data_IF_347495111105
#
_entry.id   IF_347495111105
#
_cell.length_a   1.000
_cell.length_b   1.000
_cell.length_c   1.000
_cell.angle_alpha   90.00
_cell.angle_beta   90.00
_cell.angle_gamma   90.00
#
_symmetry.space_group_name_H-M   'P 1'
#
loop_
_entity.id
_entity.type
_entity.pdbx_description
1 polymer ?
#
# COMPACT_ATOMS: atom_id res chain seq x y z
N UNK A 1 -29.49 11.98 -24.50
CA UNK A 1 -29.21 11.57 -23.33
C UNK A 1 -28.39 11.86 -22.19
N UNK A 2 -28.35 12.04 -20.81
CA UNK A 2 -27.29 13.05 -19.96
C UNK A 2 -26.97 11.39 -19.60
N UNK A 3 -25.19 11.03 -19.86
CA UNK A 3 -24.37 9.98 -19.21
C UNK A 3 -24.73 10.20 -17.41
N UNK A 4 -24.81 9.16 -16.99
CA UNK A 4 -24.55 9.14 -15.28
C UNK A 4 -23.59 9.60 -15.23
N UNK A 5 -23.52 10.44 -14.03
CA UNK A 5 -22.06 10.80 -13.74
C UNK A 5 -21.00 9.45 -13.19
N UNK A 6 -21.78 8.45 -12.85
CA UNK A 6 -21.29 6.90 -12.52
C UNK A 6 -20.69 6.24 -13.53
N UNK A 7 -21.09 6.67 -14.84
CA UNK A 7 -20.63 5.64 -16.08
C UNK A 7 -19.03 6.45 -16.32
N UNK A 8 -18.57 7.55 -15.31
CA UNK A 8 -17.34 8.04 -15.99
C UNK A 8 -16.56 6.88 -15.04
N UNK A 9 -17.20 6.75 -13.66
CA UNK A 9 -16.31 6.27 -12.81
C UNK A 9 -16.13 4.78 -13.07
N UNK A 10 -16.81 4.43 -13.84
CA UNK A 10 -17.02 3.04 -13.98
C UNK A 10 -16.02 2.56 -14.70
N UNK A 11 -14.68 3.12 -15.30
CA UNK A 11 -13.18 2.53 -15.35
C UNK A 11 -12.55 2.58 -14.92
N UNK A 12 -12.45 3.63 -13.73
CA UNK A 12 -11.66 3.62 -12.29
C UNK A 12 -11.93 2.19 -11.39
N UNK A 13 -13.33 2.20 -11.42
CA UNK A 13 -13.91 0.88 -10.25
C UNK A 13 -13.62 -0.46 -11.02
N UNK A 14 -13.18 -1.19 -12.48
CA UNK A 14 -12.60 -1.86 -13.17
C UNK A 14 -11.40 -2.01 -12.90
N UNK A 15 -10.58 -0.67 -13.03
CA UNK A 15 -9.22 -0.63 -12.91
C UNK A 15 -8.82 -1.02 -11.12
N UNK A 16 -9.33 -0.30 -10.59
CA UNK A 16 -9.62 -0.81 -8.69
C UNK A 16 -9.26 -2.24 -8.32
N UNK A 17 -10.30 -2.73 -8.71
CA UNK A 17 -10.92 -4.09 -8.42
C UNK A 17 -10.00 -5.27 -8.81
N UNK A 18 -9.35 -4.92 -10.50
CA UNK A 18 -7.88 -5.92 -10.69
C UNK A 18 -7.01 -5.73 -10.09
N UNK A 19 -6.94 -4.12 -9.48
CA UNK A 19 -5.13 -4.07 -8.97
C UNK A 19 -5.43 -4.37 -7.42
N UNK A 20 -6.34 -4.60 -6.75
CA UNK A 20 -6.74 -5.07 -5.85
C UNK A 20 -7.30 -6.78 -5.52
N UNK A 21 -7.56 -6.89 -6.42
CA UNK A 21 -8.10 -8.35 -6.71
C UNK A 21 -7.75 -9.71 -7.44
N UNK A 22 -6.58 -9.33 -8.03
CA UNK A 22 -6.50 -10.04 -8.94
C UNK A 22 -4.90 -9.98 -8.78
N UNK A 23 -4.79 -11.02 -9.55
CA UNK A 23 -3.07 -12.05 -9.23
C UNK A 23 -3.13 -13.04 -10.07
N UNK A 24 -1.50 -13.89 -10.48
CA UNK A 24 -1.68 -14.61 -11.76
C UNK A 24 -2.34 -15.90 -11.33
N UNK A 25 -2.65 -16.29 -9.66
CA UNK A 25 -3.36 -17.32 -9.15
C UNK A 25 -4.71 -17.36 -8.97
N UNK A 26 -5.10 -15.85 -8.61
CA UNK A 26 -6.74 -15.52 -8.57
C UNK A 26 -7.00 -14.81 -9.83
N UNK A 27 -7.11 -14.95 -10.93
CA UNK A 27 -7.84 -14.24 -12.17
C UNK A 27 -9.20 -13.84 -11.65
N UNK A 28 -9.64 -12.46 -12.47
CA UNK A 28 -10.82 -12.18 -12.29
C UNK A 28 -11.78 -12.28 -13.68
N UNK A 29 -13.25 -13.01 -13.43
CA UNK A 29 -13.84 -12.82 -14.88
C UNK A 29 -14.76 -11.52 -14.95
N UNK A 30 -15.01 -11.74 -16.03
CA UNK A 30 -16.11 -10.63 -16.47
C UNK A 30 -17.54 -10.39 -15.61
N UNK A 31 -17.69 -11.46 -15.59
CA UNK A 31 -19.34 -11.81 -14.67
C UNK A 31 -18.61 -11.13 -13.12
N UNK A 32 -17.43 -11.57 -12.32
CA UNK A 32 -17.41 -10.84 -11.22
C UNK A 32 -17.07 -9.23 -11.06
N UNK A 33 -16.71 -9.17 -12.47
CA UNK A 33 -16.09 -7.48 -12.68
C UNK A 33 -17.89 -6.67 -12.50
N UNK A 34 -18.57 -7.33 -13.39
CA UNK A 34 -20.23 -7.13 -13.52
C UNK A 34 -21.13 -6.76 -11.66
N UNK A 35 -20.74 -7.74 -11.37
CA UNK A 35 -21.40 -8.18 -9.95
C UNK A 35 -20.83 -6.88 -9.01
N UNK A 36 -19.04 -6.70 -9.20
CA UNK A 36 -18.56 -5.78 -8.27
C UNK A 36 -19.03 -4.13 -8.84
N UNK A 37 -19.53 -4.16 -9.85
CA UNK A 37 -19.94 -2.66 -10.60
C UNK A 37 -21.36 -2.60 -10.36
N UNK A 38 -22.60 -3.59 -10.11
CA UNK A 38 -23.54 -3.95 -9.84
C UNK A 38 -23.82 -3.00 -7.95
N UNK A 39 -22.63 -3.92 -7.74
CA UNK A 39 -22.99 -3.42 -5.71
C UNK A 39 -22.13 -2.08 -5.66
N UNK A 40 -21.78 -1.40 -6.79
CA UNK A 40 -20.99 -0.13 -6.42
C UNK A 40 -22.44 0.89 -7.27
N UNK A 41 -23.53 0.32 -7.74
CA UNK A 41 -25.04 1.06 -7.88
C UNK A 41 -24.51 1.50 -9.68
N UNK A 42 -23.49 0.71 -10.54
CA UNK A 42 -22.72 0.97 -11.95
C UNK A 42 -23.54 -0.24 -12.58
N UNK A 43 -24.64 0.36 -13.35
CA UNK A 43 -25.00 -0.81 -14.54
C UNK A 43 -23.75 -0.55 -15.77
N UNK A 44 -23.17 -2.03 -15.97
CA UNK A 44 -22.60 -2.35 -16.92
C UNK A 44 -22.92 -3.69 -17.59
N UNK A 45 -22.76 -3.83 -18.74
CA UNK A 45 -22.59 -4.82 -20.11
C UNK A 45 -21.59 -5.70 -20.48
N UNK A 46 -21.62 -6.60 -20.40
CA UNK A 46 -20.46 -7.33 -20.79
C UNK A 46 -19.41 -6.61 -22.11
N UNK A 47 -20.04 -6.50 -23.03
CA UNK A 47 -19.34 -6.05 -23.95
C UNK A 47 -18.43 -4.61 -23.67
N UNK A 48 -18.64 -3.88 -22.18
CA UNK A 48 -18.76 -2.63 -22.24
C UNK A 48 -16.96 -2.78 -21.56
N UNK A 49 -17.21 -4.23 -20.94
CA UNK A 49 -16.13 -4.69 -19.64
C UNK A 49 -14.87 -4.87 -20.73
N UNK A 50 -15.07 -5.56 -21.68
CA UNK A 50 -14.01 -5.65 -22.31
C UNK A 50 -12.97 -4.41 -23.18
N UNK A 51 -14.37 -3.66 -23.28
CA UNK A 51 -13.84 -1.76 -23.83
C UNK A 51 -13.15 -1.45 -23.08
N UNK A 52 -13.38 -1.50 -21.66
CA UNK A 52 -12.62 -0.56 -20.30
C UNK A 52 -10.88 -1.71 -20.37
N UNK A 53 -11.36 -3.01 -20.29
CA UNK A 53 -9.98 -3.37 -20.53
C UNK A 53 -9.26 -3.24 -21.22
N UNK A 54 -9.20 -3.46 -22.72
CA UNK A 54 -8.40 -2.83 -23.60
C UNK A 54 -8.06 -0.93 -23.57
N UNK A 55 -9.34 -0.65 -22.60
CA UNK A 55 -8.74 1.31 -22.42
C UNK A 55 -7.89 0.84 -21.62
N UNK A 56 -7.62 0.28 -20.32
CA UNK A 56 -6.57 -0.15 -19.30
C UNK A 56 -5.70 -0.86 -19.71
N UNK A 57 -5.50 -1.80 -20.96
CA UNK A 57 -4.15 -1.57 -21.33
C UNK A 57 -3.81 -0.60 -22.41
N UNK A 58 -4.12 0.34 -23.17
CA UNK A 58 -3.90 1.42 -23.78
C UNK A 58 -3.43 2.28 -22.75
N UNK A 59 -4.03 2.40 -21.69
CA UNK A 59 -3.51 2.99 -20.53
C UNK A 59 -1.88 2.84 -20.10
N UNK A 60 -1.83 1.67 -20.22
CA UNK A 60 -0.28 1.19 -19.42
C UNK A 60 -0.10 0.36 -18.71
N UNK A 61 -1.53 -0.59 -18.10
CA UNK A 61 -1.21 -1.44 -17.35
C UNK A 61 -1.26 -3.24 -18.03
N UNK A 62 -0.97 -3.34 -17.37
CA UNK A 62 -0.25 -4.64 -18.14
C UNK A 62 -1.31 -5.59 -17.69
N UNK A 63 -2.21 -5.90 -18.28
CA UNK A 63 -3.72 -6.75 -17.73
C UNK A 63 -3.43 -8.37 -18.90
N UNK A 64 -3.80 -9.26 -18.20
CA UNK A 64 -3.45 -10.25 -19.20
C UNK A 64 -4.62 -11.57 -18.71
N UNK A 65 -4.61 -12.27 -19.79
CA UNK A 65 -5.91 -13.43 -20.17
C UNK A 65 -5.28 -14.62 -19.29
N UNK A 66 -5.63 -15.07 -18.53
CA UNK A 66 -5.69 -16.77 -17.82
C UNK A 66 -6.86 -17.71 -18.36
N UNK A 67 -6.51 -18.54 -18.39
CA UNK A 67 -7.77 -19.44 -18.74
C UNK A 67 -7.56 -21.11 -17.87
N UNK A 68 -8.28 -21.32 -16.87
CA UNK A 68 -8.18 -22.19 -16.04
C UNK A 68 -9.21 -23.36 -16.10
N UNK A 69 -9.26 -24.27 -16.64
CA UNK A 69 -9.60 -24.92 -17.00
C UNK A 69 -10.95 -24.31 -17.71
N UNK A 70 -12.19 -24.23 -17.52
CA UNK A 70 -13.44 -23.57 -17.75
C UNK A 70 -13.73 -22.14 -17.69
N UNK A 71 -13.04 -21.50 -16.64
CA UNK A 71 -12.69 -20.08 -16.61
C UNK A 71 -11.90 -19.72 -17.13
N UNK A 72 -12.31 -18.30 -17.63
CA UNK A 72 -11.75 -17.58 -18.24
C UNK A 72 -11.59 -15.93 -17.91
N UNK A 73 -10.72 -15.47 -17.02
CA UNK A 73 -10.74 -13.87 -16.57
C UNK A 73 -9.37 -13.50 -16.78
N UNK A 74 -9.02 -12.28 -16.50
CA UNK A 74 -7.77 -11.09 -16.57
C UNK A 74 -7.39 -11.21 -14.91
N UNK A 75 -6.21 -10.75 -15.10
CA UNK A 75 -5.37 -10.22 -14.17
C UNK A 75 -4.37 -9.17 -14.64
N UNK A 76 -3.92 -8.67 -13.54
CA UNK A 76 -2.87 -7.70 -13.68
C UNK A 76 -1.46 -8.28 -13.40
N UNK A 77 -0.48 -8.55 -14.88
CA UNK A 77 0.85 -9.44 -14.68
C UNK A 77 1.59 -8.78 -14.00
N UNK A 78 1.88 -7.26 -14.12
CA UNK A 78 3.41 -6.32 -13.73
C UNK A 78 2.29 -5.05 -12.72
N UNK A 79 3.18 -5.22 -11.64
CA UNK A 79 2.95 -4.20 -10.44
C UNK A 79 4.20 -3.31 -10.44
N UNK A 80 3.99 -2.35 -9.59
CA UNK A 80 4.86 -1.48 -9.70
C UNK A 80 6.02 -1.91 -8.51
N UNK A 81 5.78 -3.17 -7.63
CA UNK A 81 6.88 -3.70 -6.83
C UNK A 81 6.38 -5.11 -7.00
N UNK A 82 7.42 -5.72 -7.19
CA UNK A 82 7.10 -7.21 -6.86
C UNK A 82 6.72 -7.85 -5.17
N UNK A 83 6.12 -8.97 -5.27
CA UNK A 83 6.24 -9.35 -3.94
C UNK A 83 7.14 -9.66 -2.99
N UNK A 84 9.00 -10.23 -3.42
CA UNK A 84 9.90 -10.04 -2.90
C UNK A 84 10.29 -8.69 -2.40
N UNK A 85 10.26 -7.76 -3.15
CA UNK A 85 10.70 -6.13 -3.05
C UNK A 85 9.27 -5.81 -1.69
N UNK A 86 8.11 -6.07 -1.97
CA UNK A 86 7.34 -5.60 -1.11
C UNK A 86 7.82 -6.14 0.85
N UNK A 87 8.01 -7.43 0.43
CA UNK A 87 8.89 -8.50 1.78
C UNK A 87 9.79 -7.78 2.18
N UNK A 88 10.81 -7.55 1.38
CA UNK A 88 11.61 -6.33 2.09
C UNK A 88 11.08 -5.26 2.13
N UNK A 89 10.44 -4.47 2.07
CA UNK A 89 9.77 -3.34 2.62
C UNK A 89 9.36 -3.17 4.15
N UNK A 90 8.69 -3.97 4.05
CA UNK A 90 8.12 -4.96 5.33
C UNK A 90 8.95 -5.53 6.08
N UNK A 91 10.33 -6.23 5.89
CA UNK A 91 11.11 -6.55 7.04
C UNK A 91 11.98 -5.02 7.37
N UNK A 92 12.31 -4.32 6.44
CA UNK A 92 12.90 -2.72 7.02
C UNK A 92 12.01 -2.20 7.65
N UNK A 93 10.81 -2.19 7.50
CA UNK A 93 10.13 -0.97 8.41
C UNK A 93 9.96 -2.24 9.90
N UNK A 94 9.87 -3.30 9.56
CA UNK A 94 9.76 -4.34 11.15
C UNK A 94 11.27 -4.10 11.72
N UNK A 95 12.12 -4.14 11.28
CA UNK A 95 13.45 -3.84 12.05
C UNK A 95 13.60 -2.74 12.08
N UNK A 96 13.02 -1.84 11.84
CA UNK A 96 13.37 -0.40 12.32
C UNK A 96 13.08 -0.14 13.75
N UNK A 97 14.20 0.37 15.31
CA UNK A 97 14.29 0.33 15.97
C UNK A 97 13.44 1.93 16.37
N UNK A 98 13.49 2.93 15.26
CA UNK A 98 13.14 4.10 15.75
C UNK A 98 11.25 4.36 15.39
N UNK A 99 10.91 3.51 15.26
CA UNK A 99 9.39 3.91 14.44
C UNK A 99 8.82 3.13 16.05
N UNK A 100 7.76 3.25 16.53
CA UNK A 100 6.72 2.94 17.45
C UNK A 100 6.35 1.21 16.54
N UNK A 101 5.24 0.37 17.05
CA UNK A 101 4.94 -0.57 16.92
C UNK A 101 3.40 -0.04 16.49
N UNK A 102 2.83 0.95 16.88
CA UNK A 102 2.08 1.69 16.09
C UNK A 102 2.05 2.21 14.75
N UNK A 103 3.24 2.96 14.16
CA UNK A 103 3.34 3.50 12.69
C UNK A 103 4.11 2.08 12.72
N UNK A 104 4.55 1.40 12.73
CA UNK A 104 4.66 0.26 12.27
C UNK A 104 3.64 -0.64 11.41
N UNK A 105 2.66 -1.00 12.40
CA UNK A 105 1.53 -1.29 11.54
C UNK A 105 0.79 -0.42 10.46
N UNK A 106 0.71 0.62 10.88
CA UNK A 106 0.26 1.69 9.60
C UNK A 106 0.84 1.17 8.17
N UNK A 107 1.89 1.72 8.77
CA UNK A 107 3.29 1.15 7.40
C UNK A 107 3.09 0.14 6.64
N UNK A 108 2.98 -1.24 7.57
CA UNK A 108 2.80 -2.12 7.16
C UNK A 108 1.22 -2.31 5.91
N UNK A 109 -0.06 -1.93 6.58
CA UNK A 109 -0.93 -1.87 5.91
C UNK A 109 -1.15 -0.74 4.51
N UNK A 110 -0.15 0.08 4.72
CA UNK A 110 -0.06 1.01 3.28
C UNK A 110 0.64 0.27 2.63
N UNK A 111 2.21 -0.61 2.61
CA UNK A 111 2.52 -1.71 1.99
C UNK A 111 1.84 -2.45 1.73
N UNK A 112 0.51 -3.31 1.92
CA UNK A 112 0.24 -4.22 1.80
C UNK A 112 -1.00 -3.52 0.83
N UNK A 113 -1.58 -2.61 0.77
CA UNK A 113 -2.52 -2.70 -0.56
C UNK A 113 -1.54 -2.15 -1.76
N UNK A 114 0.04 -2.15 -2.03
CA UNK A 114 0.82 -2.08 -3.29
C UNK A 114 0.30 -3.65 -4.01
N UNK A 115 0.09 -4.44 -3.20
CA UNK A 115 0.20 -5.81 -3.67
C UNK A 115 -1.67 -6.24 -3.90
N UNK A 116 -2.13 -7.59 -4.52
CA UNK A 116 -3.34 -7.94 -4.39
C UNK A 116 -3.74 -8.57 -3.00
N UNK A 117 -5.00 -8.64 -2.59
CA UNK A 117 -5.65 -9.12 -1.74
C UNK A 117 -4.91 -10.50 -1.15
N UNK A 118 -4.64 -10.97 -1.91
CA UNK A 118 -4.19 -12.67 -1.92
C UNK A 118 -2.42 -12.67 -1.30
N UNK A 119 -1.71 -11.84 -2.48
CA UNK A 119 -0.49 -11.32 -2.12
C UNK A 119 0.19 -10.60 -0.67
N UNK A 120 -1.06 -9.63 -0.40
CA UNK A 120 -0.69 -8.92 1.12
C UNK A 120 -1.22 -9.84 2.24
N UNK A 121 -1.78 -11.36 2.43
CA UNK A 121 -1.69 -11.89 3.05
C UNK A 121 -0.55 -12.82 3.50
N UNK A 122 0.24 -12.75 2.40
CA UNK A 122 1.82 -13.32 2.88
C UNK A 122 2.66 -12.76 3.26
N UNK A 123 2.45 -11.42 2.94
CA UNK A 123 3.14 -10.14 3.81
C UNK A 123 2.86 -9.91 5.29
N UNK A 124 1.71 -10.24 5.57
CA UNK A 124 1.07 -10.48 6.80
C UNK A 124 2.02 -11.80 7.51
N UNK A 125 1.89 -12.91 7.12
CA UNK A 125 2.41 -13.83 7.84
C UNK A 125 4.02 -13.81 8.22
N UNK A 126 5.13 -12.87 7.61
CA UNK A 126 6.09 -12.79 7.64
C UNK A 126 6.71 -12.05 8.82
N UNK A 127 5.17 -11.28 9.15
CA UNK A 127 6.18 -10.28 10.18
C UNK A 127 5.72 -10.31 11.79
N UNK A 128 6.23 -11.34 12.59
CA UNK A 128 6.65 -11.30 13.76
C UNK A 128 7.53 -12.09 14.41
N UNK A 129 8.64 -10.87 14.33
CA UNK A 129 9.84 -10.85 15.43
C UNK A 129 9.54 -10.26 16.61
N UNK A 130 8.74 -11.29 17.09
CA UNK A 130 8.63 -11.08 18.95
C UNK A 130 9.63 -10.79 19.83
N UNK A 131 9.37 -9.65 20.60
CA UNK A 131 10.11 -9.02 21.47
C UNK A 131 11.27 -7.62 20.62
N UNK A 132 11.28 -7.41 19.58
CA UNK A 132 11.97 -5.91 18.92
C UNK A 132 11.50 -5.00 19.86
N UNK A 133 12.48 -4.56 20.96
CA UNK A 133 12.43 -3.52 21.30
C UNK A 133 12.15 -2.08 20.29
N UNK A 134 11.14 -1.70 20.14
CA UNK A 134 10.82 0.05 19.20
C UNK A 134 10.88 0.78 20.83
N UNK A 135 10.91 2.14 19.98
CA UNK A 135 10.71 3.56 20.46
C UNK A 135 9.08 3.29 20.81
N UNK A 136 9.26 4.15 22.37
CA UNK A 136 7.50 4.12 22.31
C UNK A 136 7.72 5.90 21.68
N UNK A 137 8.37 7.00 21.51
CA UNK A 137 8.46 8.05 21.31
C UNK A 137 7.72 8.39 19.86
N UNK A 138 6.69 8.91 20.03
CA UNK A 138 5.54 8.90 18.47
C UNK A 138 6.24 10.09 17.31
N UNK A 139 6.96 10.96 18.10
CA UNK A 139 7.52 12.54 17.95
C UNK A 139 9.48 12.11 17.16
N UNK A 140 10.23 11.47 17.10
CA UNK A 140 11.21 10.72 16.80
C UNK A 140 10.84 10.67 15.18
N UNK A 141 10.13 10.09 14.49
CA UNK A 141 9.81 9.83 13.27
C UNK A 141 9.57 11.49 12.44
N UNK A 142 8.96 12.48 13.32
CA UNK A 142 8.72 13.86 12.80
C UNK A 142 10.44 14.73 13.02
N UNK A 143 10.57 14.15 14.03
CA UNK A 143 12.58 14.92 14.18
C UNK A 143 12.96 14.40 13.31
N UNK A 144 13.11 12.94 12.82
CA UNK A 144 14.12 12.39 11.59
C UNK A 144 13.74 13.50 10.13
N UNK A 145 12.56 13.59 10.10
CA UNK A 145 12.19 14.35 8.58
C UNK A 145 12.54 16.17 8.97
N UNK A 146 12.64 16.40 9.86
CA UNK A 146 12.95 17.90 9.93
C UNK A 146 14.48 18.02 10.05
N UNK A 147 15.32 16.92 10.27
CA UNK A 147 16.67 16.69 10.48
C UNK A 147 17.18 16.58 8.98
N UNK A 148 16.33 15.61 7.96
CA UNK A 148 16.30 15.57 6.62
C UNK A 148 16.10 16.59 5.82
N UNK A 149 14.95 17.25 6.18
CA UNK A 149 14.83 18.76 6.19
C UNK A 149 15.69 20.24 6.29
N UNK A 150 16.41 19.72 7.01
CA UNK A 150 17.76 20.43 7.21
C UNK A 150 18.48 20.63 6.72
N UNK A 151 19.04 19.47 6.23
CA UNK A 151 20.29 18.65 5.50
C UNK A 151 19.91 18.73 4.09
N UNK A 152 18.71 18.91 3.43
CA UNK A 152 18.60 19.15 2.56
C UNK A 152 18.70 20.58 1.92
N UNK A 153 17.96 21.59 2.70
CA UNK A 153 17.78 23.01 2.48
C UNK A 153 19.52 24.01 2.93
N UNK A 154 20.45 22.52 2.99
CA UNK A 154 21.51 23.70 4.25
C UNK A 154 21.24 24.35 5.34
N UNK A 155 20.64 23.74 6.16
CA UNK A 155 20.66 24.86 7.30
C UNK A 155 20.87 24.43 8.71
N UNK A 156 21.30 25.16 9.44
CA UNK A 156 21.40 24.62 10.95
C UNK A 156 20.28 24.26 11.97
N UNK A 157 20.55 22.90 12.39
CA UNK A 157 19.81 22.46 13.15
C UNK A 157 19.94 22.60 14.52
N UNK A 158 18.50 22.85 15.52
CA UNK A 158 19.32 23.31 16.97
C UNK A 158 18.49 22.43 17.09
N UNK A 159 18.72 21.77 18.65
CA UNK A 159 18.13 21.06 19.18
C UNK A 159 18.71 20.81 20.70
N UNK A 160 17.82 20.51 22.25
CA UNK A 160 18.00 20.31 22.99
C UNK A 160 18.33 18.91 23.19
N UNK A 161 19.56 19.08 23.88
CA UNK A 161 20.00 17.51 24.54
C UNK A 161 19.76 17.29 26.17
N UNK A 162 19.35 16.35 26.03
CA UNK A 162 18.89 15.30 27.26
C UNK A 162 19.29 14.11 27.80
N UNK A 163 19.61 14.32 28.93
CA UNK A 163 19.74 12.05 29.74
C UNK A 163 18.86 12.50 30.67
N UNK A 164 18.45 11.10 30.70
CA UNK A 164 17.44 11.06 32.05
C UNK A 164 18.39 10.89 33.47
N UNK A 165 18.21 11.52 34.79
CA UNK A 165 18.69 11.34 35.85
C UNK A 165 18.45 9.82 36.43
N UNK A 166 18.93 9.57 37.71
CA UNK A 166 18.35 8.03 38.47
C UNK A 166 16.71 8.24 38.92
N UNK A 167 16.32 9.79 38.93
CA UNK A 167 14.71 9.70 39.13
C UNK A 167 13.87 9.75 38.57
N UNK A 168 14.42 9.45 36.66
CA UNK A 168 13.98 9.39 35.20
C UNK A 168 13.39 10.82 34.70
N UNK A 169 13.79 12.15 36.08
CA UNK A 169 13.43 13.20 35.40
C UNK A 169 14.57 13.69 34.17
N UNK A 170 13.68 14.42 33.15
CA UNK A 170 14.83 15.24 32.00
C UNK A 170 15.85 16.05 32.69
N UNK A 171 17.07 15.84 32.38
CA UNK A 171 18.11 17.02 32.63
C UNK A 171 19.05 17.28 31.37
N UNK A 172 18.92 18.36 30.89
CA UNK A 172 19.34 18.96 29.60
C UNK A 172 20.88 19.17 30.15
N UNK A 173 21.75 18.73 29.21
CA UNK A 173 23.28 19.06 28.92
C UNK A 173 23.28 20.59 28.97
N UNK A 174 24.57 21.06 29.54
CA UNK A 174 24.64 22.42 29.12
C UNK A 174 23.73 23.67 29.62
N UNK A 175 22.49 23.44 30.25
CA UNK A 175 21.41 24.26 30.63
C UNK A 175 20.51 24.64 29.88
N UNK A 176 20.37 23.87 28.75
CA UNK A 176 19.36 24.23 27.71
C UNK A 176 19.56 24.97 26.59
#
# INVERSE_FOLDING_TARGET
>A
MARSSFQKLKLLHVMNYLLQNSDEEHPITVNQMIQYLESNGIAAERKSIYDDIEALRTFGMDIEECKRGRVFGYYVASRTFELPELKLLVDSVQSSKFITHKKTASLIKKIETLASVHSAQLLHRQVFVKNRIKTMNESIYYNVDEIHNGISKNRKIRFLYFEYNVAKERQYRHGG
#
